data_IF_849955379784
#
_entry.id   IF_849955379784
#
_cell.length_a   1.000
_cell.length_b   1.000
_cell.length_c   1.000
_cell.angle_alpha   90.00
_cell.angle_beta   90.00
_cell.angle_gamma   90.00
#
_symmetry.space_group_name_H-M   'P 1'
#
loop_
_entity.id
_entity.type
_entity.pdbx_description
1 polymer ?
#
# COMPACT_ATOMS: atom_id res chain seq x y z
N UNK A 1 22.11 22.04 -46.01
CA UNK A 1 21.79 20.49 -45.53
C UNK A 1 22.53 19.23 -46.22
N UNK A 2 23.21 18.95 -45.05
CA UNK A 2 23.97 17.52 -45.66
C UNK A 2 24.50 17.03 -44.16
N UNK A 3 23.74 15.96 -44.28
CA UNK A 3 23.44 15.02 -42.86
C UNK A 3 24.39 14.21 -42.54
N UNK A 4 25.36 14.77 -41.38
CA UNK A 4 26.29 13.71 -40.50
C UNK A 4 25.36 12.33 -40.57
N UNK A 5 26.09 11.22 -41.50
CA UNK A 5 26.07 10.04 -41.82
C UNK A 5 27.46 9.04 -40.94
N UNK A 6 27.46 9.55 -39.37
CA UNK A 6 28.25 8.60 -38.83
C UNK A 6 27.83 7.35 -38.41
N UNK A 7 27.92 6.45 -39.53
CA UNK A 7 27.76 4.95 -39.26
C UNK A 7 28.75 4.49 -38.14
N UNK A 8 28.42 4.39 -36.50
CA UNK A 8 29.52 4.01 -36.23
C UNK A 8 30.00 2.32 -36.31
N UNK A 9 31.08 1.97 -36.98
CA UNK A 9 31.58 0.78 -37.16
C UNK A 9 32.33 0.33 -35.67
N UNK A 10 31.28 -0.60 -35.24
CA UNK A 10 31.68 -1.23 -33.67
C UNK A 10 32.70 -2.30 -34.87
N UNK A 11 34.19 -1.78 -33.95
CA UNK A 11 35.29 -2.73 -34.18
C UNK A 11 35.09 -3.86 -33.85
N UNK A 12 35.47 -4.94 -34.95
CA UNK A 12 35.62 -6.36 -34.14
C UNK A 12 36.48 -6.84 -33.38
N UNK A 13 37.68 -6.00 -33.20
CA UNK A 13 38.34 -6.09 -32.00
C UNK A 13 38.17 -5.93 -30.56
N UNK A 14 36.65 -4.53 -30.65
CA UNK A 14 36.01 -4.25 -29.56
C UNK A 14 34.88 -5.34 -29.14
N UNK A 15 34.33 -6.23 -29.92
CA UNK A 15 33.24 -7.31 -29.91
C UNK A 15 34.60 -8.16 -29.43
N UNK A 16 35.69 -8.72 -30.13
CA UNK A 16 36.18 -9.72 -29.83
C UNK A 16 37.05 -9.40 -28.02
N UNK A 17 37.41 -8.27 -27.65
CA UNK A 17 37.78 -7.86 -26.56
C UNK A 17 36.65 -7.78 -25.85
N UNK A 18 35.65 -7.62 -25.92
CA UNK A 18 34.27 -8.02 -24.84
C UNK A 18 34.15 -9.36 -24.79
N UNK A 19 34.30 -10.27 -25.77
CA UNK A 19 34.55 -11.66 -25.71
C UNK A 19 35.32 -12.14 -24.79
N UNK A 20 36.44 -11.87 -25.00
CA UNK A 20 37.35 -12.49 -23.78
C UNK A 20 37.35 -12.57 -22.50
N UNK A 21 37.20 -10.74 -22.37
CA UNK A 21 36.59 -10.08 -20.83
C UNK A 21 35.00 -10.91 -20.55
N UNK A 22 34.69 -11.22 -21.03
CA UNK A 22 33.24 -12.28 -20.92
C UNK A 22 33.82 -13.47 -20.47
N UNK A 23 34.52 -13.87 -21.05
CA UNK A 23 35.17 -15.49 -21.06
C UNK A 23 35.97 -15.63 -19.82
N UNK A 24 37.02 -14.67 -19.37
CA UNK A 24 37.67 -15.03 -18.50
C UNK A 24 36.60 -14.24 -17.44
N UNK A 25 35.84 -13.00 -17.00
CA UNK A 25 34.74 -12.98 -16.15
C UNK A 25 33.91 -14.18 -15.45
N UNK A 26 33.73 -14.73 -16.76
CA UNK A 26 32.97 -16.18 -16.30
C UNK A 26 33.56 -17.46 -15.96
N UNK A 27 35.18 -17.36 -16.53
CA UNK A 27 35.83 -18.53 -15.55
C UNK A 27 36.47 -18.22 -14.16
N UNK A 28 36.84 -17.15 -14.12
CA UNK A 28 36.86 -16.34 -12.49
C UNK A 28 35.50 -16.55 -11.49
N UNK A 29 34.48 -16.10 -12.10
CA UNK A 29 33.31 -16.72 -11.56
C UNK A 29 33.31 -18.39 -10.99
N UNK A 30 33.52 -19.16 -12.05
CA UNK A 30 33.42 -20.69 -11.61
C UNK A 30 34.61 -21.09 -11.08
N UNK A 31 35.80 -20.43 -10.73
CA UNK A 31 37.00 -20.53 -10.04
C UNK A 31 36.59 -20.36 -8.53
N UNK A 32 35.68 -19.19 -8.03
CA UNK A 32 35.43 -18.45 -7.22
C UNK A 32 34.23 -19.19 -6.61
N UNK A 33 33.45 -19.97 -7.15
CA UNK A 33 32.29 -21.31 -7.07
C UNK A 33 32.93 -22.02 -6.37
N UNK A 34 34.18 -22.78 -7.33
CA UNK A 34 34.74 -23.83 -6.93
C UNK A 34 35.47 -23.70 -5.20
N UNK A 35 36.13 -23.19 -5.53
CA UNK A 35 36.84 -21.98 -3.85
C UNK A 35 35.47 -22.20 -2.65
N UNK A 36 34.67 -21.46 -3.07
CA UNK A 36 33.53 -21.01 -2.34
C UNK A 36 32.56 -22.81 -1.98
N UNK A 37 32.74 -23.06 -2.65
CA UNK A 37 32.41 -24.61 -2.42
C UNK A 37 33.32 -25.43 -1.76
N UNK A 38 34.58 -25.53 -1.92
CA UNK A 38 35.48 -25.93 -0.94
C UNK A 38 35.50 -25.56 0.23
N UNK A 39 35.62 -24.23 0.83
CA UNK A 39 35.31 -23.75 2.02
C UNK A 39 33.80 -24.16 2.62
N UNK A 40 32.79 -24.33 1.92
CA UNK A 40 31.59 -24.88 2.56
C UNK A 40 31.80 -26.40 3.02
N UNK A 41 32.42 -26.91 1.92
CA UNK A 41 32.46 -28.69 2.65
C UNK A 41 33.40 -28.60 3.67
N UNK A 42 34.52 -27.45 3.97
CA UNK A 42 35.31 -27.76 5.23
C UNK A 42 34.04 -27.42 6.53
N UNK A 43 33.59 -25.88 6.48
CA UNK A 43 32.80 -25.76 7.40
C UNK A 43 31.55 -25.79 7.46
N UNK A 44 30.83 -25.99 6.38
CA UNK A 44 29.11 -26.05 5.94
C UNK A 44 28.64 -27.20 6.30
N UNK A 45 28.95 -27.99 6.96
CA UNK A 45 28.78 -29.58 7.58
C UNK A 45 27.40 -29.14 8.64
N UNK A 46 28.00 -28.03 9.09
CA UNK A 46 27.11 -27.80 10.50
C UNK A 46 26.15 -27.70 9.98
N UNK A 47 25.27 -27.02 8.80
CA UNK A 47 24.45 -25.82 8.55
C UNK A 47 23.41 -27.02 8.14
N UNK A 48 23.69 -28.42 7.83
CA UNK A 48 23.19 -29.80 7.12
C UNK A 48 23.38 -30.61 7.80
N UNK A 49 23.32 -30.83 8.83
CA UNK A 49 23.62 -32.28 9.76
C UNK A 49 22.78 -33.29 8.78
N UNK A 50 23.79 -34.45 8.14
CA UNK A 50 22.96 -35.18 7.63
C UNK A 50 23.93 -36.53 8.70
N UNK A 51 23.48 -37.63 9.04
CA UNK A 51 23.97 -38.44 10.07
C UNK A 51 25.19 -39.09 9.28
N UNK A 52 25.61 -39.04 7.97
CA UNK A 52 26.56 -39.51 7.18
C UNK A 52 27.28 -37.88 7.14
N UNK A 53 29.06 -38.13 7.80
CA UNK A 53 29.97 -36.58 7.37
C UNK A 53 29.54 -36.18 6.13
N UNK A 54 30.33 -36.93 5.44
CA UNK A 54 30.75 -36.75 3.73
C UNK A 54 29.50 -36.22 3.22
N UNK A 55 28.30 -36.69 3.44
CA UNK A 55 27.16 -36.28 2.26
C UNK A 55 26.57 -34.98 3.34
N UNK A 56 26.80 -34.73 4.85
CA UNK A 56 26.67 -32.80 5.61
C UNK A 56 27.72 -32.05 4.73
N UNK A 57 29.19 -32.32 4.43
CA UNK A 57 30.15 -31.73 3.81
C UNK A 57 29.51 -31.61 2.28
N UNK A 58 29.22 -32.31 1.76
CA UNK A 58 28.98 -32.11 0.34
C UNK A 58 28.17 -31.07 0.27
N UNK A 59 26.55 -31.24 0.97
CA UNK A 59 25.40 -30.03 1.42
C UNK A 59 25.95 -28.93 2.03
N UNK A 60 26.67 -28.37 2.66
CA UNK A 60 27.67 -27.73 3.13
C UNK A 60 28.02 -26.61 2.30
N UNK A 61 28.68 -27.55 1.30
CA UNK A 61 29.55 -27.11 0.21
C UNK A 61 28.68 -26.29 -1.12
N UNK A 62 27.75 -27.59 -1.40
CA UNK A 62 26.62 -26.90 -1.81
C UNK A 62 25.92 -25.61 -1.73
N UNK A 63 25.43 -25.84 -0.69
CA UNK A 63 24.57 -24.38 0.16
C UNK A 63 25.46 -23.20 -0.04
N UNK A 64 26.99 -23.46 0.35
CA UNK A 64 27.65 -22.48 0.73
C UNK A 64 28.25 -21.60 -1.60
N UNK A 65 27.96 -22.39 -2.73
CA UNK A 65 27.97 -21.95 -4.00
C UNK A 65 26.60 -21.88 -4.25
N UNK A 66 25.38 -22.20 -3.64
CA UNK A 66 24.44 -21.42 -4.37
C UNK A 66 23.71 -20.04 -3.39
N UNK A 67 24.29 -19.62 -2.13
CA UNK A 67 23.90 -18.91 -1.62
C UNK A 67 24.85 -17.24 -1.92
N UNK A 68 26.48 -18.19 -2.35
CA UNK A 68 26.95 -16.84 -3.35
C UNK A 68 27.38 -16.93 -4.17
N UNK A 69 27.51 -18.10 -5.28
CA UNK A 69 27.94 -17.79 -6.54
C UNK A 69 26.41 -17.77 -7.58
N UNK A 70 25.68 -18.96 -6.86
CA UNK A 70 24.18 -18.98 -7.67
C UNK A 70 23.36 -18.16 -7.32
N UNK A 71 23.37 -17.52 -6.95
CA UNK A 71 22.63 -16.18 -6.20
C UNK A 71 23.14 -15.00 -6.95
N UNK A 72 24.42 -14.97 -7.17
CA UNK A 72 24.66 -13.49 -7.56
C UNK A 72 24.51 -13.94 -9.14
N UNK A 73 24.25 -15.02 -9.95
CA UNK A 73 23.82 -15.20 -10.80
C UNK A 73 22.81 -14.60 -11.68
N UNK A 74 22.11 -15.13 -10.72
CA UNK A 74 20.42 -14.91 -10.23
C UNK A 74 20.04 -13.78 -9.96
N UNK A 75 20.53 -12.64 -9.75
CA UNK A 75 20.05 -11.66 -9.39
C UNK A 75 20.78 -10.28 -10.38
N UNK A 76 21.99 -11.20 -11.21
CA UNK A 76 22.72 -10.75 -12.38
C UNK A 76 21.38 -10.69 -13.56
N UNK A 77 20.77 -12.21 -13.69
CA UNK A 77 19.88 -12.06 -14.35
C UNK A 77 18.87 -11.56 -14.42
N UNK A 78 18.31 -11.06 -12.58
CA UNK A 78 16.65 -10.89 -12.96
C UNK A 78 17.40 -9.10 -13.03
N UNK A 79 18.29 -8.44 -12.41
CA UNK A 79 18.56 -7.23 -12.98
C UNK A 79 18.75 -6.87 -14.75
N UNK A 80 18.71 -7.99 -15.83
CA UNK A 80 19.08 -7.99 -17.08
C UNK A 80 17.71 -8.13 -17.69
N UNK A 81 16.59 -8.49 -16.33
CA UNK A 81 15.05 -9.09 -17.19
C UNK A 81 14.48 -7.68 -17.85
N UNK A 82 13.46 -8.01 -19.13
CA UNK A 82 13.45 -6.75 -19.11
C UNK A 82 11.75 -6.69 -19.12
N UNK A 83 11.32 -4.90 -18.75
CA UNK A 83 10.03 -4.84 -18.15
C UNK A 83 10.39 -4.51 -16.50
N UNK A 84 11.64 -4.98 -15.89
CA UNK A 84 12.07 -4.11 -14.57
C UNK A 84 12.01 -2.72 -14.20
N UNK A 85 11.54 -2.46 -13.16
CA UNK A 85 11.00 -1.12 -12.58
C UNK A 85 13.04 -0.31 -12.37
N UNK A 86 13.40 0.57 -12.36
CA UNK A 86 14.57 0.99 -11.99
C UNK A 86 15.29 0.53 -10.58
N UNK A 87 14.22 0.49 -9.55
CA UNK A 87 14.15 -0.07 -8.21
C UNK A 87 14.50 -1.01 -8.12
N UNK A 88 13.82 -1.94 -8.84
CA UNK A 88 14.31 -3.55 -8.99
C UNK A 88 15.44 -3.93 -9.98
N UNK A 89 15.67 -3.15 -10.99
CA UNK A 89 17.28 -3.07 -11.12
C UNK A 89 18.37 -2.64 -10.11
N UNK A 90 18.20 -1.57 -9.68
CA UNK A 90 19.34 -1.47 -8.46
C UNK A 90 19.35 -2.28 -7.50
N UNK A 91 18.20 -3.05 -7.32
CA UNK A 91 18.14 -3.64 -5.84
C UNK A 91 19.44 -5.03 -6.42
N UNK A 92 18.67 -5.95 -7.64
CA UNK A 92 19.51 -6.96 -8.47
C UNK A 92 21.13 -6.64 -8.61
N UNK A 93 21.33 -5.49 -8.97
CA UNK A 93 22.54 -4.87 -9.15
C UNK A 93 23.55 -4.73 -7.85
N UNK A 94 22.51 -4.48 -6.96
CA UNK A 94 23.31 -4.60 -5.76
C UNK A 94 23.55 -5.84 -4.90
N UNK A 95 22.45 -6.71 -5.00
CA UNK A 95 22.66 -7.96 -4.46
C UNK A 95 23.74 -8.81 -5.10
N UNK A 96 23.43 -9.19 -6.68
CA UNK A 96 24.61 -9.53 -7.39
C UNK A 96 25.99 -9.02 -6.98
N UNK A 97 26.26 -7.86 -7.07
CA UNK A 97 27.16 -7.13 -6.55
C UNK A 97 28.17 -7.83 -5.32
N UNK A 98 27.02 -7.86 -4.10
CA UNK A 98 27.24 -7.86 -2.61
C UNK A 98 27.64 -9.39 -2.66
N UNK A 99 26.78 -10.13 -3.41
CA UNK A 99 27.47 -11.94 -3.17
C UNK A 99 28.69 -11.69 -3.97
N UNK A 100 28.91 -11.42 -4.80
CA UNK A 100 29.79 -11.70 -5.47
C UNK A 100 31.40 -10.87 -5.15
N UNK A 101 31.19 -10.10 -3.98
CA UNK A 101 31.70 -9.45 -3.78
C UNK A 101 32.12 -10.58 -2.15
N UNK A 102 31.26 -11.17 -1.57
CA UNK A 102 30.92 -11.96 -0.33
C UNK A 102 32.31 -13.41 -1.05
N UNK A 103 31.40 -13.84 -2.37
CA UNK A 103 32.68 -15.40 -2.79
C UNK A 103 33.83 -14.92 -2.97
N UNK A 104 33.88 -13.97 -3.57
CA UNK A 104 35.64 -13.36 -3.59
C UNK A 104 36.70 -13.27 -2.58
N UNK A 105 35.45 -12.52 -1.15
CA UNK A 105 36.21 -12.90 0.00
C UNK A 105 36.47 -14.23 0.43
N UNK A 106 35.43 -15.04 0.52
CA UNK A 106 35.62 -16.05 1.04
C UNK A 106 36.58 -17.28 0.07
N UNK A 107 36.70 -17.08 -1.12
CA UNK A 107 37.63 -17.56 -1.82
C UNK A 107 39.15 -17.23 -1.53
N UNK A 108 39.12 -15.85 -1.23
CA UNK A 108 40.81 -15.63 -0.52
C UNK A 108 40.69 -16.37 0.47
N UNK A 109 39.92 -16.09 1.00
CA UNK A 109 40.07 -16.86 2.92
C UNK A 109 40.42 -18.46 2.74
N UNK A 110 39.58 -19.27 1.39
CA UNK A 110 39.97 -20.43 1.42
C UNK A 110 41.72 -20.60 1.03
N UNK A 111 42.11 -19.97 0.14
CA UNK A 111 43.43 -19.98 -0.43
C UNK A 111 44.43 -19.65 0.32
N UNK A 112 44.41 -18.62 1.36
CA UNK A 112 44.61 -18.57 2.38
C UNK A 112 44.90 -19.53 3.27
N UNK A 113 43.75 -20.02 4.03
CA UNK A 113 43.87 -21.68 4.43
C UNK A 113 44.66 -22.39 3.93
N UNK A 114 44.91 -22.45 2.73
CA UNK A 114 45.23 -23.75 1.70
C UNK A 114 46.58 -23.65 1.24
N UNK A 115 46.86 -22.30 1.60
CA UNK A 115 48.81 -22.18 0.81
C UNK A 115 49.14 -22.35 2.57
N UNK A 116 50.39 -22.47 2.29
CA UNK A 116 51.25 -22.73 3.53
C UNK A 116 51.93 -21.15 3.83
N UNK A 117 51.35 -20.12 3.24
CA UNK A 117 52.24 -18.98 3.10
C UNK A 117 51.87 -17.81 4.37
N UNK A 118 50.51 -18.85 5.00
CA UNK A 118 50.08 -17.76 6.35
C UNK A 118 49.49 -19.02 7.38
N UNK A 119 49.82 -19.12 8.40
CA UNK A 119 49.58 -20.01 9.47
C UNK A 119 48.52 -19.36 10.24
N UNK A 120 47.31 -19.31 9.48
CA UNK A 120 46.25 -19.19 10.60
C UNK A 120 45.40 -20.30 10.78
N UNK A 121 46.06 -21.86 11.27
CA UNK A 121 45.63 -22.70 12.16
C UNK A 121 44.82 -22.74 13.11
N UNK A 122 45.55 -21.59 14.29
CA UNK A 122 45.07 -21.23 15.73
C UNK A 122 43.54 -20.65 15.43
N UNK A 123 43.21 -20.16 13.91
CA UNK A 123 42.12 -19.24 13.72
C UNK A 123 41.04 -20.22 13.05
N UNK A 124 41.37 -20.79 12.81
CA UNK A 124 40.71 -22.04 11.79
C UNK A 124 38.98 -22.25 12.23
N UNK A 125 38.41 -22.61 13.48
CA UNK A 125 37.56 -22.71 14.04
C UNK A 125 36.33 -21.89 14.21
N UNK A 126 37.50 -20.45 14.52
CA UNK A 126 36.80 -18.88 14.49
C UNK A 126 36.61 -18.28 12.95
N UNK A 127 37.29 -18.85 12.36
CA UNK A 127 37.01 -18.07 10.82
C UNK A 127 35.90 -19.08 9.73
N UNK A 128 35.52 -20.56 10.26
CA UNK A 128 34.63 -20.95 9.73
C UNK A 128 33.21 -20.42 10.68
N UNK A 129 33.24 -20.49 12.39
CA UNK A 129 32.31 -19.71 12.60
C UNK A 129 31.68 -18.39 12.14
N UNK A 130 32.56 -17.76 11.97
CA UNK A 130 32.21 -16.28 11.12
C UNK A 130 31.56 -16.47 10.04
N UNK A 131 32.22 -17.03 9.39
CA UNK A 131 31.81 -17.60 7.39
C UNK A 131 30.24 -17.83 7.93
N UNK A 132 29.76 -19.09 8.59
CA UNK A 132 28.98 -19.38 8.47
C UNK A 132 27.83 -18.65 9.51
N UNK A 133 27.92 -17.47 10.32
CA UNK A 133 27.22 -16.16 10.69
C UNK A 133 26.52 -15.24 9.73
N UNK A 134 28.08 -15.12 9.29
CA UNK A 134 28.12 -14.29 8.10
C UNK A 134 26.97 -14.65 6.48
N UNK A 135 27.10 -15.77 6.17
CA UNK A 135 26.53 -16.65 5.69
C UNK A 135 25.29 -16.86 5.97
N UNK A 136 24.88 -16.99 7.14
CA UNK A 136 23.14 -16.46 7.62
C UNK A 136 22.30 -15.19 7.55
N UNK A 137 23.38 -14.61 7.21
CA UNK A 137 22.80 -12.89 7.59
C UNK A 137 22.94 -12.34 6.21
N UNK A 138 23.37 -13.08 4.82
CA UNK A 138 23.47 -12.83 3.31
C UNK A 138 22.38 -13.61 3.28
N UNK A 139 22.11 -15.02 3.42
CA UNK A 139 20.78 -15.28 3.03
C UNK A 139 19.69 -14.89 3.23
N UNK A 140 19.71 -14.44 4.42
CA UNK A 140 18.16 -13.76 4.99
C UNK A 140 18.43 -12.40 4.18
N UNK A 141 19.11 -11.52 3.87
CA UNK A 141 19.45 -10.43 2.76
C UNK A 141 19.04 -11.15 1.55
N UNK A 142 19.27 -12.09 1.12
CA UNK A 142 18.39 -12.43 0.06
C UNK A 142 16.99 -12.29 -0.02
N UNK A 143 16.54 -12.93 1.02
CA UNK A 143 14.78 -13.01 1.47
C UNK A 143 14.42 -12.33 1.41
N UNK A 144 14.95 -10.59 2.37
CA UNK A 144 14.28 -9.41 2.33
C UNK A 144 14.41 -8.74 1.06
N UNK A 145 15.53 -9.21 0.05
CA UNK A 145 15.69 -8.18 -1.16
C UNK A 145 14.66 -8.93 -2.03
N UNK A 146 14.51 -10.34 -2.12
CA UNK A 146 13.70 -11.12 -2.52
C UNK A 146 12.35 -10.18 -2.44
N UNK A 147 11.96 -10.19 -1.26
CA UNK A 147 10.15 -9.59 -1.05
C UNK A 147 10.39 -8.17 -1.49
N UNK A 148 11.20 -6.86 -1.29
CA UNK A 148 11.08 -6.03 -1.72
C UNK A 148 11.37 -5.88 -3.10
N UNK A 149 12.07 -6.66 -3.88
CA UNK A 149 11.95 -7.00 -5.35
C UNK A 149 10.68 -7.10 -5.61
N UNK A 150 9.89 -7.64 -5.54
CA UNK A 150 8.68 -8.42 -5.58
C UNK A 150 7.54 -7.05 -5.00
N UNK A 151 7.62 -6.06 -4.24
CA UNK A 151 6.98 -4.89 -4.30
C UNK A 151 7.38 -3.77 -4.70
N UNK A 152 8.33 -3.73 -5.41
CA UNK A 152 9.14 -2.81 -6.14
C UNK A 152 9.01 -2.87 -7.57
N UNK A 153 7.73 -3.71 -7.90
CA UNK A 153 7.00 -4.19 -9.28
C UNK A 153 6.90 -2.76 -10.17
N UNK A 154 6.52 -3.31 -11.25
CA UNK A 154 5.91 -1.13 -12.05
C UNK A 154 4.98 -1.68 -11.60
N UNK A 155 3.98 -2.69 -11.42
CA UNK A 155 2.24 -2.35 -11.20
C UNK A 155 2.10 -2.25 -9.93
N UNK A 156 2.85 -2.55 -8.90
CA UNK A 156 3.17 -2.77 -7.45
C UNK A 156 3.36 -1.02 -6.89
N UNK A 157 4.48 -0.35 -8.17
CA UNK A 157 4.35 0.99 -7.72
C UNK A 157 3.60 1.76 -8.60
N UNK A 158 2.88 1.72 -9.24
CA UNK A 158 1.70 1.50 -9.99
C UNK A 158 0.66 2.13 -8.94
N UNK A 159 -0.11 1.07 -8.56
CA UNK A 159 -0.53 0.69 -7.57
C UNK A 159 -0.52 2.28 -6.26
N UNK A 160 0.94 2.04 -5.75
CA UNK A 160 1.19 3.22 -4.75
C UNK A 160 0.96 4.10 -5.07
N UNK A 161 1.41 4.56 -6.01
CA UNK A 161 1.08 6.08 -6.40
C UNK A 161 -0.15 6.12 -6.95
N UNK A 162 -0.93 5.33 -7.28
CA UNK A 162 -2.95 5.87 -7.29
C UNK A 162 -3.07 5.82 -5.67
N UNK A 163 -2.77 5.33 -4.54
CA UNK A 163 -3.37 5.12 -3.38
C UNK A 163 -2.88 6.29 -2.51
N UNK A 164 -1.27 6.69 -2.53
CA UNK A 164 -0.93 8.00 -2.29
C UNK A 164 -1.31 9.02 -3.07
N UNK A 165 -1.74 8.83 -4.17
CA UNK A 165 -2.21 10.38 -5.02
C UNK A 165 -3.90 10.55 -4.40
N UNK A 166 -4.76 9.23 -4.30
CA UNK A 166 -6.07 9.36 -3.67
C UNK A 166 -6.03 9.62 -2.39
N UNK A 167 -4.86 8.99 -1.21
CA UNK A 167 -5.16 9.85 -0.17
C UNK A 167 -4.51 11.10 0.27
N UNK A 168 -3.80 11.53 -0.67
CA UNK A 168 -3.58 13.33 -0.58
C UNK A 168 -4.62 14.09 -1.00
N UNK A 169 -5.11 13.48 -2.30
CA UNK A 169 -6.45 14.11 -2.63
C UNK A 169 -7.72 14.48 -1.77
N UNK A 170 -8.09 13.08 -1.00
CA UNK A 170 -9.04 13.35 -0.05
C UNK A 170 -8.25 14.05 1.43
N UNK A 171 -7.07 13.93 1.45
CA UNK A 171 -6.77 15.09 2.89
C UNK A 171 -6.81 15.99 1.94
N UNK A 172 -6.48 17.25 0.85
CA UNK A 172 -7.51 18.42 0.17
C UNK A 172 -8.56 18.79 0.55
N UNK A 173 -9.58 17.21 0.22
CA UNK A 173 -10.68 17.64 0.38
C UNK A 173 -11.37 18.11 1.53
N UNK A 174 -10.44 17.78 2.62
CA UNK A 174 -11.36 17.72 3.92
C UNK A 174 -10.76 18.95 5.11
N UNK A 175 -9.15 19.20 4.10
CA UNK A 175 -9.05 20.53 4.47
C UNK A 175 -10.09 21.90 3.67
N UNK A 176 -10.34 21.84 2.33
CA UNK A 176 -11.29 22.60 1.85
C UNK A 176 -12.39 22.43 2.42
N UNK A 177 -13.00 21.48 2.38
CA UNK A 177 -13.95 21.32 3.62
C UNK A 177 -14.37 21.87 4.87
N UNK A 178 -13.02 21.66 5.52
CA UNK A 178 -12.69 22.67 6.97
C UNK A 178 -12.66 24.51 6.57
N UNK A 179 -11.98 25.03 5.58
CA UNK A 179 -11.85 25.91 5.57
C UNK A 179 -13.16 26.70 4.42
N UNK A 180 -13.72 26.30 4.02
CA UNK A 180 -15.45 26.41 3.54
C UNK A 180 -16.58 26.33 4.73
N UNK A 181 -16.14 25.29 5.73
CA UNK A 181 -17.10 25.39 6.91
C UNK A 181 -16.45 26.93 7.66
N UNK A 182 -15.62 27.45 8.02
CA UNK A 182 -15.24 28.20 8.72
C UNK A 182 -15.94 29.58 7.78
N UNK A 183 -15.60 29.67 6.38
CA UNK A 183 -15.80 30.16 5.90
C UNK A 183 -17.48 31.33 5.90
N UNK A 184 -18.20 29.91 6.00
CA UNK A 184 -19.76 30.02 5.17
C UNK A 184 -20.23 30.46 6.98
N UNK A 185 -19.45 29.59 7.73
CA UNK A 185 -19.81 30.20 9.73
C UNK A 185 -19.67 31.96 9.48
N UNK A 186 -18.76 32.59 9.14
CA UNK A 186 -18.56 33.78 9.30
C UNK A 186 -19.47 34.56 8.62
N UNK A 187 -19.67 34.02 7.11
CA UNK A 187 -20.53 35.02 6.41
C UNK A 187 -21.92 34.71 7.14
N UNK A 188 -22.20 33.41 7.61
CA UNK A 188 -23.55 33.79 8.30
C UNK A 188 -23.40 34.52 9.46
N UNK A 189 -22.46 34.41 10.43
CA UNK A 189 -22.10 35.53 11.22
C UNK A 189 -22.23 37.42 10.98
N UNK A 190 -21.83 37.45 10.05
CA UNK A 190 -21.97 38.58 9.16
C UNK A 190 -23.23 39.05 9.11
N UNK A 191 -23.84 37.84 7.75
CA UNK A 191 -25.64 38.13 7.41
C UNK A 191 -26.17 38.65 8.88
N UNK A 192 -26.27 37.89 9.45
CA UNK A 192 -26.87 37.65 10.95
C UNK A 192 -26.89 38.59 11.84
N UNK A 193 -25.25 39.51 11.47
CA UNK A 193 -25.48 40.34 12.30
C UNK A 193 -26.14 42.13 11.77
N UNK A 194 -25.79 41.89 10.30
CA UNK A 194 -26.88 42.54 9.53
C UNK A 194 -28.01 42.96 9.37
N UNK A 195 -28.59 42.01 9.52
CA UNK A 195 -30.12 41.43 9.41
C UNK A 195 -30.59 41.13 10.65
N UNK A 196 -29.83 41.23 12.21
CA UNK A 196 -30.74 41.57 13.24
C UNK A 196 -31.65 41.97 13.90
N UNK A 197 -31.58 43.14 13.22
CA UNK A 197 -32.94 44.19 13.26
C UNK A 197 -34.10 43.53 12.88
N UNK A 198 -34.23 43.05 11.31
CA UNK A 198 -35.14 42.14 10.83
C UNK A 198 -35.42 40.88 11.11
N UNK A 199 -34.56 40.06 11.81
CA UNK A 199 -34.31 39.15 12.91
C UNK A 199 -35.48 39.20 14.01
N UNK A 200 -34.84 40.32 14.99
CA UNK A 200 -35.26 40.93 16.09
C UNK A 200 -37.09 41.54 16.00
N UNK A 201 -37.39 41.85 14.79
CA UNK A 201 -38.92 42.44 14.04
C UNK A 201 -39.38 40.78 14.45
N UNK A 202 -38.84 40.16 13.34
CA UNK A 202 -39.22 38.73 13.05
C UNK A 202 -39.95 37.93 14.12
N UNK A 203 -39.27 37.71 14.92
CA UNK A 203 -38.98 36.87 16.17
C UNK A 203 -40.32 37.84 17.10
N UNK A 204 -40.29 39.53 17.67
CA UNK A 204 -41.09 39.82 18.26
C UNK A 204 -42.43 40.13 17.67
N UNK A 205 -42.54 39.69 16.22
CA UNK A 205 -43.86 39.55 15.71
C UNK A 205 -44.58 38.51 15.80
N UNK A 206 -43.38 37.35 15.81
CA UNK A 206 -43.72 35.84 16.34
C UNK A 206 -44.59 35.56 17.49
N UNK A 207 -43.49 36.59 18.52
CA UNK A 207 -43.96 35.98 19.62
C UNK A 207 -45.35 37.07 20.18
N UNK A 208 -45.60 38.19 19.45
CA UNK A 208 -47.00 39.24 19.19
C UNK A 208 -47.37 38.09 18.64
N UNK A 209 -47.83 37.68 17.87
CA UNK A 209 -48.63 36.76 17.44
C UNK A 209 -49.14 35.27 18.11
N UNK A 210 -48.03 35.23 19.20
CA UNK A 210 -48.42 34.14 20.04
C UNK A 210 -49.28 34.71 20.76
N UNK A 211 -48.81 35.61 21.49
CA UNK A 211 -49.84 36.78 22.92
C UNK A 211 -50.97 36.67 22.64
N UNK A 212 -51.42 37.64 21.24
CA UNK A 212 -52.35 37.62 21.07
C UNK A 212 -53.17 36.38 21.01
N UNK A 213 -52.67 35.45 19.86
CA UNK A 213 -53.52 34.12 19.73
C UNK A 213 -54.07 33.68 20.90
N UNK A 214 -53.52 33.45 22.20
CA UNK A 214 -53.17 33.41 23.42
C UNK A 214 -54.58 34.08 23.96
N UNK A 215 -54.90 35.41 23.93
CA UNK A 215 -55.67 36.19 24.48
C UNK A 215 -57.29 36.32 23.74
N UNK A 216 -57.10 35.84 22.70
CA UNK A 216 -58.13 35.65 21.96
C UNK A 216 -58.94 34.18 21.84
N UNK A 217 -58.10 33.43 22.58
CA UNK A 217 -58.90 32.33 23.59
C UNK A 217 -59.20 32.14 24.33
N UNK A 218 -58.60 33.15 25.66
CA UNK A 218 -59.13 33.50 26.81
C UNK A 218 -60.64 34.12 26.83
N UNK A 219 -60.74 35.08 25.71
CA UNK A 219 -62.09 35.43 25.41
C UNK A 219 -63.35 34.46 25.10
N UNK A 220 -63.30 33.42 24.30
CA UNK A 220 -64.07 32.55 23.93
C UNK A 220 -63.99 31.31 24.62
N UNK A 221 -63.15 31.47 25.89
CA UNK A 221 -63.30 30.07 27.00
C UNK A 221 -64.31 30.54 28.01
N UNK A 222 -65.03 31.97 27.81
CA UNK A 222 -65.91 32.16 28.98
C UNK A 222 -67.38 31.90 28.70
N UNK A 223 -67.99 31.95 27.61
CA UNK A 223 -68.75 32.21 26.95
C UNK A 223 -69.14 30.38 26.51
N UNK A 224 -68.52 29.59 26.44
CA UNK A 224 -68.13 27.42 25.73
C UNK A 224 -68.38 26.91 27.78
N UNK A 225 -68.21 27.62 28.68
CA UNK A 225 -68.83 26.74 29.81
C UNK A 225 -70.13 26.60 29.96
N UNK A 226 -70.86 26.96 29.43
CA UNK A 226 -72.15 26.75 30.48
C UNK A 226 -73.18 25.47 29.95
N UNK A 227 -72.44 25.09 28.76
CA UNK A 227 -73.13 24.02 27.80
C UNK A 227 -72.15 22.86 27.55
N UNK A 228 -71.53 21.82 28.16
CA UNK A 228 -72.40 20.72 28.00
C UNK A 228 -72.39 19.74 29.26
N UNK A 229 -73.01 19.58 30.31
CA UNK A 229 -73.51 18.27 30.91
C UNK A 229 -74.36 17.37 30.48
N UNK A 230 -74.41 16.16 29.73
CA UNK A 230 -74.80 15.10 29.49
C UNK A 230 -74.28 14.39 28.51
N UNK A 231 -74.04 12.78 29.18
CA UNK A 231 -74.15 11.56 28.65
C UNK A 231 -73.01 11.16 27.77
N UNK A 232 -71.99 10.44 28.78
CA UNK A 232 -71.83 8.92 28.69
C UNK A 232 -72.38 8.37 27.72
N UNK A 233 -71.73 7.28 27.02
CA UNK A 233 -71.26 5.82 27.28
C UNK A 233 -70.83 5.18 25.62
N UNK A 234 -69.53 4.81 25.91
CA UNK A 234 -69.24 3.30 25.59
C UNK A 234 -69.08 3.37 24.02
N UNK A 235 -67.64 3.05 22.95
CA UNK A 235 -67.24 1.45 22.92
C UNK A 235 -65.66 1.19 22.19
N UNK A 236 -64.99 0.45 23.28
CA UNK A 236 -63.49 0.72 23.32
C UNK A 236 -63.40 -0.05 21.97
N UNK A 237 -62.19 0.44 21.13
CA UNK A 237 -60.93 -0.53 20.42
C UNK A 237 -59.86 0.25 20.67
N UNK A 238 -58.31 -0.52 20.87
CA UNK A 238 -57.64 0.15 20.57
C UNK A 238 -56.62 0.31 19.56
N UNK A 239 -56.00 1.79 19.93
CA UNK A 239 -55.52 2.41 18.64
C UNK A 239 -54.23 1.54 18.27
N UNK A 240 -54.14 1.02 16.55
CA UNK A 240 -53.07 0.75 16.32
C UNK A 240 -51.31 1.17 16.71
N UNK A 241 -50.78 0.44 17.05
CA UNK A 241 -49.50 0.25 17.69
C UNK A 241 -48.16 1.15 16.79
N UNK A 242 -47.30 1.92 16.80
CA UNK A 242 -46.30 2.65 15.50
C UNK A 242 -45.42 1.49 15.03
N UNK A 243 -44.91 1.64 13.89
CA UNK A 243 -43.86 0.74 13.09
C UNK A 243 -42.77 0.38 14.45
N UNK A 244 -42.24 -1.13 14.38
CA UNK A 244 -41.48 -1.30 14.79
C UNK A 244 -40.14 -0.80 14.41
N UNK A 245 -39.36 -0.64 15.35
CA UNK A 245 -37.59 -0.79 14.73
C UNK A 245 -36.93 -1.44 14.61
N UNK A 246 -36.34 -1.68 13.52
CA UNK A 246 -35.55 -2.36 13.20
C UNK A 246 -34.01 -2.35 13.95
N UNK A 247 -34.08 -2.86 14.98
CA UNK A 247 -32.78 -2.94 15.92
C UNK A 247 -32.50 -4.70 15.35
N UNK A 248 -31.47 -4.34 14.24
CA UNK A 248 -30.34 -5.37 14.32
C UNK A 248 -29.28 -5.00 13.04
N UNK A 249 -28.74 -4.15 13.79
CA UNK A 249 -27.52 -3.26 12.71
C UNK A 249 -25.89 -3.69 13.54
N UNK A 250 -26.03 -4.51 14.44
CA UNK A 250 -25.04 -4.92 15.38
C UNK A 250 -24.30 -6.36 15.63
N UNK A 251 -25.25 -7.24 14.81
CA UNK A 251 -24.84 -8.58 14.91
C UNK A 251 -23.44 -8.84 13.88
N UNK A 252 -22.15 -9.63 14.89
CA UNK A 252 -20.90 -10.01 13.91
C UNK A 252 -21.25 -10.91 12.52
N UNK A 253 -21.10 -10.56 11.81
CA UNK A 253 -21.19 -11.30 10.34
C UNK A 253 -20.90 -13.14 10.94
N UNK A 254 -21.72 -13.78 10.26
CA UNK A 254 -21.00 -15.27 10.29
C UNK A 254 -19.96 -15.87 9.04
N UNK A 255 -19.33 -16.61 9.24
CA UNK A 255 -18.05 -17.06 8.75
C UNK A 255 -18.90 -17.59 7.27
N UNK A 256 -19.86 -18.15 7.06
CA UNK A 256 -20.95 -18.42 5.92
C UNK A 256 -20.95 -17.43 4.91
N UNK A 257 -21.72 -16.16 5.97
CA UNK A 257 -21.89 -14.60 5.04
C UNK A 257 -20.76 -14.09 4.95
N UNK A 258 -19.57 -14.19 5.24
CA UNK A 258 -18.46 -13.47 4.58
C UNK A 258 -17.61 -14.15 3.41
N UNK A 259 -17.86 -15.26 3.73
CA UNK A 259 -17.49 -16.13 2.08
C UNK A 259 -18.29 -15.86 1.12
N UNK A 260 -19.94 -15.00 1.09
CA UNK A 260 -20.59 -14.68 0.10
C UNK A 260 -20.46 -13.25 -0.66
N UNK A 261 -19.85 -12.95 0.57
CA UNK A 261 -19.53 -10.90 -0.29
C UNK A 261 -17.92 -11.18 -0.70
N UNK A 262 -17.41 -11.84 -0.47
CA UNK A 262 -15.97 -11.90 -1.67
C UNK A 262 -16.19 -12.59 -3.10
N UNK A 263 -17.68 -13.27 -3.40
CA UNK A 263 -18.16 -14.12 -4.62
C UNK A 263 -18.89 -13.02 -5.36
N UNK A 264 -18.90 -11.52 -5.09
CA UNK A 264 -20.03 -10.78 -6.56
C UNK A 264 -18.76 -10.68 -7.75
N UNK A 265 -19.07 -11.03 -8.29
CA UNK A 265 -18.35 -10.15 -9.46
C UNK A 265 -18.62 -8.89 -9.50
N UNK A 266 -17.66 -8.04 -9.93
CA UNK A 266 -18.23 -6.64 -10.30
C UNK A 266 -18.90 -6.67 -11.45
N UNK A 267 -20.08 -6.41 -11.56
CA UNK A 267 -21.32 -6.49 -12.68
C UNK A 267 -21.28 -4.77 -12.94
N UNK A 268 -21.91 -4.77 -14.28
CA UNK A 268 -21.52 -3.39 -15.08
C UNK A 268 -22.65 -2.38 -14.05
N UNK A 269 -23.50 -2.72 -13.14
CA UNK A 269 -24.56 -1.73 -12.90
C UNK A 269 -23.74 -0.93 -11.73
N UNK A 270 -22.51 -1.16 -11.02
CA UNK A 270 -21.90 -0.47 -10.43
C UNK A 270 -21.58 0.63 -11.15
N UNK A 271 -21.49 0.57 -12.43
CA UNK A 271 -20.37 1.78 -13.37
C UNK A 271 -21.30 2.58 -13.80
N UNK A 272 -23.12 2.20 -14.14
CA UNK A 272 -23.84 2.83 -14.74
C UNK A 272 -24.63 3.51 -13.33
N UNK A 273 -24.69 3.04 -12.39
CA UNK A 273 -24.91 4.05 -11.20
C UNK A 273 -24.20 5.38 -10.73
N UNK A 274 -23.09 5.43 -11.07
CA UNK A 274 -21.89 6.00 -11.24
C UNK A 274 -22.03 7.24 -12.14
N UNK A 275 -22.44 7.09 -13.40
CA UNK A 275 -22.61 7.39 -14.40
C UNK A 275 -23.90 8.30 -14.23
N UNK A 276 -24.83 7.94 -13.29
CA UNK A 276 -25.98 8.40 -13.15
C UNK A 276 -26.21 9.43 -12.21
N UNK A 277 -25.58 9.51 -11.21
CA UNK A 277 -24.88 9.94 -10.19
C UNK A 277 -24.61 11.22 -10.52
N UNK A 278 -23.10 11.07 -11.73
CA UNK A 278 -22.84 12.13 -11.95
C UNK A 278 -23.16 13.41 -12.55
N UNK A 279 -24.13 12.88 -13.85
CA UNK A 279 -25.15 13.36 -14.37
C UNK A 279 -25.96 14.40 -13.71
N UNK A 280 -26.48 13.69 -12.87
CA UNK A 280 -27.59 14.22 -11.97
C UNK A 280 -26.58 15.38 -10.93
N UNK A 281 -25.54 15.77 -10.53
CA UNK A 281 -24.49 16.39 -10.10
C UNK A 281 -24.03 17.72 -10.64
N UNK A 282 -23.92 17.43 -11.99
CA UNK A 282 -23.55 18.32 -13.06
C UNK A 282 -25.20 19.30 -13.70
N UNK A 283 -25.50 18.66 -13.59
CA UNK A 283 -27.32 19.41 -13.73
C UNK A 283 -27.77 19.98 -12.56
N UNK A 284 -27.46 19.64 -11.34
CA UNK A 284 -27.61 20.34 -9.85
C UNK A 284 -26.73 21.71 -10.10
N UNK A 285 -25.42 21.41 -10.54
CA UNK A 285 -24.53 22.51 -10.39
C UNK A 285 -25.03 23.64 -11.50
N UNK A 286 -25.54 23.34 -12.86
CA UNK A 286 -25.30 24.38 -13.70
C UNK A 286 -26.91 24.99 -13.09
N UNK A 287 -28.09 24.02 -12.75
CA UNK A 287 -29.33 24.68 -12.01
C UNK A 287 -29.11 25.81 -11.18
N UNK A 288 -28.24 25.47 -10.29
CA UNK A 288 -27.31 26.48 -9.03
C UNK A 288 -26.62 27.92 -9.77
N UNK A 289 -26.23 27.93 -11.05
CA UNK A 289 -25.44 28.97 -11.89
C UNK A 289 -26.50 29.89 -12.59
N UNK A 290 -27.40 29.09 -13.11
CA UNK A 290 -28.81 29.74 -13.50
C UNK A 290 -29.41 30.63 -12.59
N UNK A 291 -29.76 29.81 -11.23
CA UNK A 291 -29.99 30.56 -10.04
C UNK A 291 -29.41 31.82 -9.52
N UNK A 292 -28.11 31.89 -9.67
CA UNK A 292 -27.35 32.85 -9.13
C UNK A 292 -26.79 34.20 -10.04
N UNK A 293 -27.22 33.90 -11.05
CA UNK A 293 -27.36 35.14 -12.43
C UNK A 293 -28.53 35.60 -12.69
N UNK A 294 -29.61 35.41 -12.14
CA UNK A 294 -31.33 35.79 -12.35
C UNK A 294 -31.29 37.26 -11.45
#
# INVERSE_FOLDING_TARGET
MGLFSNKFSISTAAISANGQWRSFSTLMRLLNGGLTFAFGFTYGAYMIPTGHPTASAILGGIAFALIYDVAAFGWDAAARRDGISPEQRLMSENMSGFSMWSSTAISAVQLALTTPLVDLSSMYDGIGMTALALSTILLASHFVTAFNYKNASPETMEARIDSELQSTLAAMYRQQRTELAMKVTERVAERMIDNIDQFAEAEAAREWKRITTNMGQAEMTMEARTQVQAKVKGNEGPPPAPPADDQDSNRPLTDEEKLAEVSKPFTDDAYIEFEELRGNAQAAQENNLNMAAG
#
